data_IF_060346210513
#
_entry.id   IF_060346210513
#
_cell.length_a   1.000
_cell.length_b   1.000
_cell.length_c   1.000
_cell.angle_alpha   90.00
_cell.angle_beta   90.00
_cell.angle_gamma   90.00
#
_symmetry.space_group_name_H-M   'P 1'
#
loop_
_entity.id
_entity.type
_entity.pdbx_description
1 polymer ?
#
# COMPACT_ATOMS: atom_id res chain seq x y z
N UNK A 1 15.17 -26.97 6.97
CA UNK A 1 14.06 -27.34 8.18
C UNK A 1 13.23 -26.45 8.83
N UNK A 2 12.51 -25.60 9.06
CA UNK A 2 11.60 -24.89 10.01
C UNK A 2 11.75 -25.60 11.57
N UNK A 3 12.38 -24.84 12.63
CA UNK A 3 11.67 -25.42 14.00
C UNK A 3 10.51 -24.80 14.64
N UNK A 4 10.09 -25.47 15.50
CA UNK A 4 8.53 -25.00 15.91
C UNK A 4 8.32 -23.31 16.59
N UNK A 5 9.83 -23.35 16.73
CA UNK A 5 9.82 -21.48 17.42
C UNK A 5 10.12 -20.57 16.01
N UNK A 6 10.41 -21.06 14.88
CA UNK A 6 10.71 -20.16 13.21
C UNK A 6 9.15 -20.37 13.41
N UNK A 7 8.31 -21.68 13.04
CA UNK A 7 7.06 -21.19 12.56
C UNK A 7 6.16 -20.51 13.46
N UNK A 8 6.46 -20.29 14.74
CA UNK A 8 5.40 -19.55 15.69
C UNK A 8 5.69 -18.18 15.19
N UNK A 9 7.32 -17.75 15.16
CA UNK A 9 7.63 -15.92 14.68
C UNK A 9 6.79 -15.75 13.47
N UNK A 10 7.19 -17.41 12.34
CA UNK A 10 6.61 -16.40 10.73
C UNK A 10 4.84 -16.25 10.98
N UNK A 11 4.51 -17.24 11.65
CA UNK A 11 2.83 -16.95 12.35
C UNK A 11 2.29 -15.31 12.65
N UNK A 12 3.21 -15.18 13.73
CA UNK A 12 3.21 -13.93 14.44
C UNK A 12 3.71 -12.87 13.55
N UNK A 13 4.15 -12.82 12.37
CA UNK A 13 4.65 -11.61 11.50
C UNK A 13 3.19 -11.86 10.44
N UNK A 14 2.77 -12.83 10.13
CA UNK A 14 1.45 -12.81 9.22
C UNK A 14 0.32 -12.11 10.40
N UNK A 15 0.42 -12.57 11.65
CA UNK A 15 -0.98 -11.98 12.31
C UNK A 15 -0.67 -10.78 12.41
N UNK A 16 0.40 -10.10 12.50
CA UNK A 16 0.63 -8.84 12.56
C UNK A 16 0.38 -7.99 11.08
N UNK A 17 0.89 -8.35 10.26
CA UNK A 17 0.35 -7.82 8.80
C UNK A 17 -1.17 -7.81 8.81
N UNK A 18 -1.76 -8.99 9.30
CA UNK A 18 -3.38 -8.65 9.18
C UNK A 18 -3.61 -7.84 9.71
N UNK A 19 -3.22 -7.57 10.82
CA UNK A 19 -3.73 -6.14 11.58
C UNK A 19 -3.75 -5.30 11.12
N UNK A 20 -1.87 -4.90 10.55
CA UNK A 20 -1.83 -3.82 9.80
C UNK A 20 -3.13 -2.99 8.77
N UNK A 21 -3.34 -4.23 7.81
CA UNK A 21 -3.78 -4.19 6.95
C UNK A 21 -5.27 -4.10 6.98
N UNK A 22 -5.73 -4.15 7.93
CA UNK A 22 -6.74 -4.14 8.67
C UNK A 22 -7.46 -2.51 9.01
N UNK A 23 -6.81 -2.07 9.15
CA UNK A 23 -6.93 -0.33 9.11
C UNK A 23 -6.35 0.42 7.68
N UNK A 24 -6.67 1.20 7.74
CA UNK A 24 -6.57 2.39 6.46
C UNK A 24 -5.17 3.17 6.73
N UNK A 25 -4.48 3.39 7.84
CA UNK A 25 -3.34 3.55 7.66
C UNK A 25 -2.32 2.92 7.31
N UNK A 26 -2.68 1.43 7.69
CA UNK A 26 -1.62 0.26 7.84
C UNK A 26 -1.85 -0.21 6.02
N UNK A 27 -3.01 0.11 5.55
CA UNK A 27 -2.69 -0.03 4.13
C UNK A 27 -2.58 0.82 2.99
N UNK A 28 -2.37 2.21 3.91
CA UNK A 28 -1.62 3.20 2.79
C UNK A 28 -0.24 3.05 3.30
N UNK A 29 0.12 2.44 4.35
CA UNK A 29 1.50 2.64 4.63
C UNK A 29 2.38 1.64 3.71
N UNK A 30 1.55 0.50 4.13
CA UNK A 30 1.93 -0.68 3.14
C UNK A 30 1.97 -0.52 1.52
N UNK A 31 1.02 -0.19 1.45
CA UNK A 31 0.96 0.65 -0.22
C UNK A 31 2.52 1.21 -0.31
N UNK A 32 2.60 2.13 0.03
CA UNK A 32 3.36 3.03 0.07
C UNK A 32 4.76 2.11 0.00
N UNK A 33 5.19 1.61 0.58
CA UNK A 33 6.39 0.75 0.62
C UNK A 33 6.64 -0.41 -0.59
N UNK A 34 5.37 -0.96 -1.01
CA UNK A 34 5.17 -1.20 -2.60
C UNK A 34 5.91 -0.74 -3.64
N UNK A 35 5.13 0.61 -3.44
CA UNK A 35 5.39 1.74 -4.76
C UNK A 35 6.98 1.93 -4.68
N UNK A 36 7.90 1.91 -3.36
CA UNK A 36 8.96 2.37 -2.93
C UNK A 36 9.72 1.02 -3.87
N UNK A 37 9.26 -0.12 -3.79
CA UNK A 37 9.88 -1.34 -4.12
C UNK A 37 9.68 -1.76 -5.58
N UNK A 38 8.65 -0.75 -6.43
CA UNK A 38 8.39 -0.96 -8.10
C UNK A 38 8.23 -1.98 -8.16
N UNK A 39 7.50 -3.06 -7.32
CA UNK A 39 6.81 -4.06 -7.53
C UNK A 39 6.33 -4.64 -8.93
N UNK A 40 5.46 -3.36 -9.37
CA UNK A 40 4.70 -3.40 -10.23
C UNK A 40 5.71 -2.91 -11.69
N UNK A 41 6.52 -2.47 -11.46
CA UNK A 41 7.32 -1.65 -12.44
C UNK A 41 8.38 -3.01 -12.97
N UNK A 42 8.23 -2.76 -14.04
CA UNK A 42 9.50 -3.71 -15.40
C UNK A 42 10.58 -3.18 -15.05
N UNK A 43 11.87 -4.38 -14.32
CA UNK A 43 13.00 -3.80 -13.82
C UNK A 43 13.93 -4.41 -14.98
N UNK A 44 14.62 -3.27 -15.64
CA UNK A 44 15.31 -3.14 -16.81
C UNK A 44 16.16 -2.27 -16.86
N UNK A 45 17.68 -2.33 -17.00
CA UNK A 45 19.01 -1.74 -17.09
C UNK A 45 19.66 -1.90 -17.43
N UNK A 46 20.82 -1.34 -18.92
CA UNK A 46 21.95 -1.75 -19.22
C UNK A 46 22.92 -1.74 -18.43
N UNK A 47 22.87 -1.25 -17.39
CA UNK A 47 24.07 -1.33 -16.24
C UNK A 47 23.45 -2.33 -15.22
N UNK A 48 24.12 -3.68 -15.43
CA UNK A 48 24.29 -5.16 -14.43
C UNK A 48 24.16 -4.79 -13.15
N UNK A 49 24.94 -3.88 -12.81
CA UNK A 49 24.58 -3.69 -11.25
C UNK A 49 23.46 -2.91 -10.93
N UNK A 50 23.35 -1.59 -11.73
CA UNK A 50 21.83 -1.17 -11.08
C UNK A 50 20.59 -1.80 -11.60
N UNK A 51 20.82 -2.94 -12.45
CA UNK A 51 19.95 -3.87 -12.67
C UNK A 51 19.49 -4.70 -11.42
N UNK A 52 20.84 -4.83 -10.73
CA UNK A 52 20.74 -6.00 -9.46
C UNK A 52 20.05 -5.46 -8.43
N UNK A 53 20.48 -4.28 -8.62
CA UNK A 53 19.85 -3.91 -7.23
C UNK A 53 18.24 -3.32 -7.49
N UNK A 54 17.58 -3.01 -8.08
CA UNK A 54 16.39 -2.48 -8.74
C UNK A 54 15.69 -4.41 -8.95
N UNK A 55 16.18 -5.28 -9.06
CA UNK A 55 15.64 -5.75 -9.13
C UNK A 55 15.66 -6.83 -7.59
N UNK A 56 16.70 -6.91 -6.76
CA UNK A 56 16.53 -7.00 -5.21
C UNK A 56 15.52 -5.86 -4.47
N UNK A 57 15.44 -4.94 -4.71
CA UNK A 57 14.42 -4.00 -4.77
C UNK A 57 13.26 -4.36 -4.82
N UNK A 58 12.77 -4.94 -6.19
CA UNK A 58 11.64 -5.22 -5.95
C UNK A 58 10.95 -6.69 -5.66
N UNK A 59 12.29 -7.46 -5.18
CA UNK A 59 12.02 -9.07 -4.83
C UNK A 59 11.17 -8.55 -3.43
N UNK A 60 11.78 -7.28 -2.56
CA UNK A 60 11.31 -7.31 -1.32
C UNK A 60 9.79 -6.85 -1.69
N UNK A 61 9.39 -5.88 -2.34
CA UNK A 61 8.18 -5.81 -2.78
C UNK A 61 7.27 -6.91 -3.13
N UNK A 62 7.98 -7.73 -4.01
CA UNK A 62 6.87 -9.21 -4.29
C UNK A 62 6.76 -9.92 -3.40
N UNK A 63 7.50 -10.29 -1.98
CA UNK A 63 7.70 -10.96 -0.77
C UNK A 63 6.62 -10.38 -0.41
N UNK A 64 6.59 -9.19 -0.04
CA UNK A 64 5.73 -8.32 0.98
C UNK A 64 4.11 -8.61 0.41
N UNK A 65 4.19 -8.88 -0.90
CA UNK A 65 2.59 -8.31 -1.68
C UNK A 65 2.21 -10.26 -1.69
N UNK A 66 2.99 -11.58 -1.55
CA UNK A 66 2.85 -12.50 -1.15
C UNK A 66 2.59 -12.90 -0.10
N UNK A 67 2.82 -11.97 1.07
CA UNK A 67 2.45 -12.62 2.25
C UNK A 67 0.92 -11.40 2.72
N UNK A 68 0.81 -10.56 2.24
CA UNK A 68 -0.88 -9.91 1.88
C UNK A 68 -1.53 -11.01 1.21
N UNK A 69 -1.65 -11.97 0.58
CA UNK A 69 -2.25 -12.85 -0.14
C UNK A 69 -2.57 -13.85 0.73
N UNK A 70 -1.39 -14.05 1.75
CA UNK A 70 -1.67 -15.52 2.22
C UNK A 70 -2.16 -15.38 3.38
N UNK A 71 -2.91 -14.08 3.57
CA UNK A 71 -3.47 -13.82 4.74
C UNK A 71 -5.12 -14.19 4.88
N UNK A 72 -5.83 -14.41 5.22
CA UNK A 72 -7.20 -15.21 5.70
C UNK A 72 -8.26 -14.27 4.32
N UNK A 73 -8.16 -13.48 4.66
CA UNK A 73 -8.91 -11.70 3.38
C UNK A 73 -7.88 -11.23 2.44
N UNK A 74 -6.60 -12.12 2.63
CA UNK A 74 -5.69 -11.26 1.85
C UNK A 74 -6.23 -10.46 0.28
N UNK A 75 -7.17 -11.51 -0.69
CA UNK A 75 -7.28 -10.76 -2.01
C UNK A 75 -8.19 -9.57 -1.68
N UNK A 76 -9.80 -9.60 -0.17
CA UNK A 76 -10.28 -8.26 -0.01
C UNK A 76 -9.12 -7.17 0.27
N UNK A 77 -8.10 -7.75 1.11
CA UNK A 77 -7.38 -6.81 1.91
C UNK A 77 -6.80 -5.84 0.75
N UNK A 78 -6.10 -6.65 -0.49
CA UNK A 78 -5.72 -6.08 -1.05
C UNK A 78 -6.38 -5.06 -1.84
N UNK A 79 -7.66 -5.91 -2.52
CA UNK A 79 -8.64 -4.79 -3.19
C UNK A 79 -8.59 -3.38 -2.73
N UNK A 80 -8.87 -3.63 -1.09
CA UNK A 80 -8.95 -2.13 -0.19
C UNK A 80 -8.06 -1.70 -0.51
N UNK A 81 -6.79 -1.91 -0.16
CA UNK A 81 -5.23 -1.39 0.00
C UNK A 81 -5.49 -0.12 -1.76
N UNK A 82 -5.30 -1.06 -2.88
CA UNK A 82 -5.24 -0.58 -4.14
C UNK A 82 -6.62 0.39 -4.59
N UNK A 83 -7.72 0.35 -3.85
CA UNK A 83 -8.77 1.11 -3.61
C UNK A 83 -8.88 2.28 -3.20
N UNK A 84 -8.36 2.49 -1.89
CA UNK A 84 -7.69 3.77 -1.23
C UNK A 84 -7.03 4.43 -1.65
N UNK A 85 -5.76 3.81 -2.56
CA UNK A 85 -5.05 4.36 -3.35
C UNK A 85 -5.20 5.21 -4.34
N UNK A 86 -6.11 4.55 -5.21
CA UNK A 86 -6.89 5.24 -6.50
C UNK A 86 -7.65 6.09 -6.34
N UNK A 87 -8.75 6.02 -5.00
CA UNK A 87 -8.91 7.30 -4.67
C UNK A 87 -8.47 8.45 -3.77
N UNK A 88 -7.33 7.97 -3.27
CA UNK A 88 -6.44 9.31 -3.13
C UNK A 88 -5.61 10.21 -4.26
N UNK A 89 -5.23 8.97 -4.86
CA UNK A 89 -4.65 9.63 -6.50
C UNK A 89 -5.81 10.69 -7.07
N UNK A 90 -7.13 9.82 -6.77
CA UNK A 90 -8.14 10.69 -8.07
C UNK A 90 -9.30 10.98 -6.95
N UNK A 91 -9.21 11.52 -6.32
CA UNK A 91 -10.06 12.21 -5.16
C UNK A 91 -11.25 12.83 -5.50
N UNK A 92 -12.48 12.72 -5.36
CA UNK A 92 -13.63 13.57 -5.70
C UNK A 92 -13.77 14.60 -6.13
N UNK A 93 -14.59 14.40 -7.05
CA UNK A 93 -14.40 15.97 -6.82
C UNK A 93 -14.88 17.23 -6.97
N UNK A 94 -14.06 17.36 -5.65
CA UNK A 94 -14.67 18.54 -4.41
C UNK A 94 -14.15 19.70 -5.27
N UNK A 95 -13.63 19.92 -5.76
CA UNK A 95 -12.79 21.39 -5.77
C UNK A 95 -13.89 21.86 -7.06
N UNK A 96 -14.72 20.91 -7.15
CA UNK A 96 -15.79 21.79 -8.15
C UNK A 96 -16.40 22.39 -7.99
N UNK A 97 -17.09 21.44 -6.41
CA UNK A 97 -17.97 22.51 -5.75
C UNK A 97 -18.06 22.25 -3.96
N UNK A 98 -17.65 20.82 -3.68
CA UNK A 98 -17.44 20.90 -2.68
C UNK A 98 -16.85 21.70 -1.77
N UNK A 99 -15.65 21.67 -2.19
CA UNK A 99 -14.27 22.15 -1.45
C UNK A 99 -14.55 23.88 -1.68
N UNK A 100 -14.94 24.15 -2.82
CA UNK A 100 -15.36 25.45 -2.94
C UNK A 100 -16.07 26.21 -2.67
N UNK A 101 -17.29 25.64 -2.11
CA UNK A 101 -18.17 25.57 -1.48
C UNK A 101 -18.00 25.61 -0.05
N UNK A 102 -16.97 24.89 0.72
CA UNK A 102 -16.85 25.24 1.60
C UNK A 102 -16.23 25.98 2.12
N UNK A 103 -15.21 26.37 1.04
CA UNK A 103 -14.50 27.44 1.27
C UNK A 103 -15.41 28.72 1.73
N UNK A 104 -16.23 28.90 0.46
CA UNK A 104 -17.19 29.84 0.50
C UNK A 104 -18.37 29.75 2.12
N UNK A 105 -18.40 29.24 1.89
CA UNK A 105 -19.33 28.62 3.41
C UNK A 105 -18.49 29.56 4.53
N UNK A 106 -17.25 28.93 4.51
CA UNK A 106 -16.27 29.03 5.52
C UNK A 106 -16.13 30.51 5.02
N UNK A 107 -15.57 30.61 3.44
CA UNK A 107 -15.14 31.96 3.45
C UNK A 107 -16.43 33.05 3.09
N UNK A 108 -17.20 32.23 3.40
CA UNK A 108 -18.52 32.95 3.28
C UNK A 108 -19.11 32.46 4.32
N UNK A 109 -18.41 32.24 4.98
CA UNK A 109 -19.05 31.67 5.54
C UNK A 109 -17.75 32.14 6.02
N UNK A 110 -17.37 32.08 5.25
CA UNK A 110 -16.33 32.13 4.84
C UNK A 110 -16.73 32.61 4.21
N UNK A 111 -17.42 32.85 3.87
CA UNK A 111 -17.67 33.09 3.40
C UNK A 111 -18.23 33.36 2.94
N UNK A 112 -18.93 33.06 3.06
CA UNK A 112 -18.94 32.61 2.87
C UNK A 112 -18.89 32.60 3.09
#
# INVERSE_FOLDING_TARGET
MRTKESNMLAQQALDDLDAIMRTENGRRFIYAILESTEVETAVFSSDPYFNAFLSGKRAVGVDLLKNIRMLNDGHSLEMLMRNDAESARHPPDLEDDDLFKVDNDIAEVRHE
#
